data_IF_152279502395
#
_entry.id   IF_152279502395
#
_cell.length_a   1.000
_cell.length_b   1.000
_cell.length_c   1.000
_cell.angle_alpha   90.00
_cell.angle_beta   90.00
_cell.angle_gamma   90.00
#
_symmetry.space_group_name_H-M   'P 1'
#
loop_
_entity.id
_entity.type
_entity.pdbx_description
1 polymer ?
#
# COMPACT_ATOMS: atom_id res chain seq x y z
N UNK A 1 0.57 -12.81 -10.92
CA UNK A 1 1.57 -13.22 -11.33
C UNK A 1 2.42 -13.89 -12.05
N UNK A 2 1.87 -14.54 -12.95
CA UNK A 2 2.30 -15.10 -14.81
C UNK A 2 2.36 -13.70 -15.52
N UNK A 3 1.79 -12.59 -15.28
CA UNK A 3 1.53 -11.36 -15.96
C UNK A 3 2.80 -10.87 -15.68
N UNK A 4 3.60 -10.74 -15.41
CA UNK A 4 4.88 -10.33 -13.89
C UNK A 4 6.01 -10.66 -14.75
N UNK A 5 6.61 -12.28 -15.27
CA UNK A 5 7.42 -12.60 -15.85
C UNK A 5 7.81 -12.01 -17.06
N UNK A 6 7.11 -11.30 -17.64
CA UNK A 6 8.21 -10.79 -18.46
C UNK A 6 8.38 -9.25 -18.55
N UNK A 7 8.45 -9.14 -17.06
CA UNK A 7 9.00 -7.73 -16.40
C UNK A 7 10.61 -7.89 -15.44
N UNK A 8 11.56 -7.25 -15.65
CA UNK A 8 12.46 -7.63 -14.70
C UNK A 8 11.73 -6.75 -13.88
N UNK A 9 11.30 -7.53 -12.31
CA UNK A 9 10.91 -7.01 -11.34
C UNK A 9 11.98 -6.94 -10.38
N UNK A 10 11.73 -6.06 -9.28
CA UNK A 10 12.39 -5.93 -7.87
C UNK A 10 11.64 -5.69 -6.96
N UNK A 11 11.79 -6.81 -5.84
CA UNK A 11 10.80 -7.15 -4.52
C UNK A 11 12.09 -5.80 -3.42
N UNK A 12 11.22 -5.52 -2.57
CA UNK A 12 11.48 -5.05 -1.18
C UNK A 12 10.64 -4.72 -0.17
N UNK A 13 11.48 -5.56 0.60
CA UNK A 13 10.89 -5.56 2.40
C UNK A 13 11.84 -4.68 3.38
N UNK A 14 11.37 -4.27 3.93
CA UNK A 14 12.55 -3.81 5.80
C UNK A 14 12.30 -5.47 6.33
N UNK A 15 11.55 -6.26 6.27
CA UNK A 15 11.40 -7.30 6.88
C UNK A 15 12.32 -8.60 6.39
N UNK A 16 12.91 -8.83 6.58
CA UNK A 16 13.99 -9.93 5.80
C UNK A 16 13.25 -11.65 5.73
N UNK A 17 12.12 -12.21 6.41
CA UNK A 17 11.58 -13.25 6.37
C UNK A 17 10.49 -13.05 5.61
N UNK A 18 9.97 -11.73 5.62
CA UNK A 18 8.88 -11.29 4.18
C UNK A 18 9.26 -11.61 3.09
N UNK A 19 10.78 -11.00 2.92
CA UNK A 19 11.49 -10.28 1.26
C UNK A 19 11.81 -12.03 1.12
N UNK A 20 12.24 -12.95 1.82
CA UNK A 20 12.32 -14.38 2.00
C UNK A 20 11.33 -15.42 0.99
N UNK A 21 10.28 -14.82 1.51
CA UNK A 21 8.98 -15.64 1.36
C UNK A 21 8.31 -14.58 -0.14
N UNK A 22 9.07 -13.99 -1.02
CA UNK A 22 8.30 -13.54 -2.05
C UNK A 22 9.20 -14.12 -3.36
N UNK A 23 8.74 -14.00 -4.16
CA UNK A 23 8.29 -14.92 -5.47
C UNK A 23 9.42 -14.33 -6.64
N UNK A 24 9.92 -12.83 -6.27
CA UNK A 24 10.68 -12.68 -7.33
C UNK A 24 12.15 -12.94 -7.23
N UNK A 25 12.81 -13.34 -8.29
CA UNK A 25 14.39 -13.39 -7.74
C UNK A 25 15.38 -12.50 -7.49
N UNK A 26 14.64 -10.83 -8.15
CA UNK A 26 15.44 -10.15 -7.31
C UNK A 26 14.68 -9.52 -6.20
N UNK A 27 15.73 -9.56 -5.11
CA UNK A 27 15.02 -8.84 -3.60
C UNK A 27 15.95 -7.74 -3.05
N UNK A 28 16.02 -7.05 -2.44
CA UNK A 28 16.62 -6.08 -1.90
C UNK A 28 15.91 -5.89 -0.77
N UNK A 29 16.75 -5.85 0.75
CA UNK A 29 16.58 -5.37 2.28
C UNK A 29 16.08 -4.03 1.97
N UNK A 30 15.32 -3.15 2.35
CA UNK A 30 15.52 -1.69 2.14
C UNK A 30 13.63 -1.23 2.64
N UNK A 31 13.80 0.01 3.04
CA UNK A 31 12.44 0.82 3.15
C UNK A 31 11.73 1.83 2.48
N UNK A 32 10.47 1.61 1.72
CA UNK A 32 10.15 2.66 1.56
C UNK A 32 10.58 4.11 1.55
N UNK A 33 10.97 4.65 2.95
CA UNK A 33 11.38 6.15 2.80
C UNK A 33 12.82 5.91 2.56
N UNK A 34 13.39 5.18 2.25
CA UNK A 34 14.86 5.49 1.75
C UNK A 34 15.22 3.95 0.45
N UNK A 35 14.83 4.20 -0.57
CA UNK A 35 15.01 3.32 -1.63
C UNK A 35 16.28 2.90 -1.82
N UNK A 36 17.69 1.67 -1.92
CA UNK A 36 18.75 2.10 -2.37
C UNK A 36 18.74 1.65 -3.40
N UNK A 37 17.99 2.53 -4.22
CA UNK A 37 18.59 2.61 -5.91
C UNK A 37 18.67 3.90 -6.44
N UNK A 38 19.17 4.33 -7.87
CA UNK A 38 19.64 5.31 -8.31
C UNK A 38 18.17 6.03 -8.74
N UNK A 39 18.72 7.13 -8.71
CA UNK A 39 17.17 7.89 -9.44
C UNK A 39 16.79 7.75 -10.97
N UNK A 40 15.38 7.56 -11.22
CA UNK A 40 14.80 7.65 -12.79
C UNK A 40 15.38 6.08 -12.96
N UNK A 41 15.11 4.84 -12.57
CA UNK A 41 15.83 3.84 -13.38
C UNK A 41 14.25 2.84 -13.56
N UNK A 42 12.86 3.23 -12.25
CA UNK A 42 12.25 2.20 -12.46
C UNK A 42 10.85 2.83 -14.08
N UNK A 43 10.20 1.75 -13.96
CA UNK A 43 9.56 2.58 -15.58
C UNK A 43 8.34 2.76 -14.99
N UNK A 44 7.80 1.86 -13.53
CA UNK A 44 6.70 1.66 -12.43
C UNK A 44 7.10 1.32 -10.97
N UNK A 45 6.54 1.59 -10.04
CA UNK A 45 6.43 1.09 -9.05
C UNK A 45 5.28 0.54 -8.65
N UNK A 46 5.07 -0.39 -7.70
CA UNK A 46 3.50 -1.31 -7.15
C UNK A 46 3.73 -1.30 -5.68
N UNK A 47 2.92 -0.68 -5.08
CA UNK A 47 2.88 -0.92 -3.38
C UNK A 47 1.42 -1.38 -3.32
N UNK A 48 1.29 -2.40 -2.37
CA UNK A 48 -0.06 -3.06 -2.24
C UNK A 48 -0.55 -3.67 -0.82
N UNK A 49 -1.55 -3.28 -0.11
CA UNK A 49 -1.56 -3.12 1.30
C UNK A 49 -0.58 -3.18 2.40
N UNK A 50 0.32 -2.55 2.03
CA UNK A 50 1.60 -1.72 2.74
C UNK A 50 1.79 -0.86 3.23
N UNK A 51 0.90 0.21 2.41
CA UNK A 51 1.48 1.98 2.65
C UNK A 51 0.85 2.51 3.92
N UNK A 52 -0.14 1.88 4.77
CA UNK A 52 -0.46 2.04 5.72
C UNK A 52 0.30 1.44 6.97
N UNK A 53 1.28 1.01 6.49
CA UNK A 53 2.44 0.58 7.66
C UNK A 53 3.61 1.86 7.68
N UNK A 54 3.82 2.36 6.25
CA UNK A 54 4.78 3.23 6.47
C UNK A 54 4.63 4.65 7.18
N UNK A 55 6.10 4.61 7.89
CA UNK A 55 6.14 5.87 8.76
C UNK A 55 5.92 7.18 8.54
N UNK A 56 6.38 7.32 7.41
CA UNK A 56 6.62 8.67 7.12
C UNK A 56 6.26 8.66 4.70
N UNK A 57 5.22 8.56 4.89
CA UNK A 57 4.72 9.06 3.63
C UNK A 57 4.75 9.58 2.92
N UNK A 58 5.31 10.79 3.07
CA UNK A 58 5.84 12.29 2.36
C UNK A 58 7.21 11.85 2.15
N UNK A 59 8.30 11.07 3.08
CA UNK A 59 9.40 10.71 2.47
C UNK A 59 9.32 9.54 1.39
N UNK A 60 8.55 8.18 1.54
CA UNK A 60 8.15 7.26 0.79
C UNK A 60 7.54 8.22 -0.73
N UNK A 61 6.81 8.43 -0.45
CA UNK A 61 6.01 9.60 -2.13
C UNK A 61 7.47 10.01 -2.94
N UNK A 62 8.24 11.21 -2.03
CA UNK A 62 9.70 11.65 -2.51
C UNK A 62 10.51 10.48 -3.11
N UNK A 63 10.61 9.48 -2.22
CA UNK A 63 11.96 8.53 -2.89
C UNK A 63 11.55 7.78 -4.06
N UNK A 64 9.84 7.51 -4.05
CA UNK A 64 8.95 6.91 -5.05
C UNK A 64 9.43 7.57 -6.24
N UNK A 65 9.40 8.91 -6.29
CA UNK A 65 9.08 10.14 -7.02
C UNK A 65 10.84 10.04 -7.93
N UNK A 66 11.81 9.63 -6.86
CA UNK A 66 12.98 9.85 -7.29
C UNK A 66 13.51 8.53 -8.30
N UNK A 67 13.26 7.46 -7.39
CA UNK A 67 13.81 6.32 -8.57
C UNK A 67 13.12 6.38 -9.68
N UNK A 68 11.49 6.77 -10.22
CA UNK A 68 10.80 6.56 -11.39
C UNK A 68 11.40 7.39 -12.36
N UNK A 69 11.29 7.08 -13.89
CA UNK A 69 11.55 7.88 -14.69
C UNK A 69 10.55 8.64 -14.97
N UNK A 70 11.17 9.91 -16.17
CA UNK A 70 9.52 10.85 -16.45
C UNK A 70 8.80 9.85 -17.42
N UNK A 71 7.54 10.23 -16.68
CA UNK A 71 6.12 9.66 -17.61
C UNK A 71 6.25 8.04 -16.85
N UNK A 72 7.14 7.97 -15.99
CA UNK A 72 6.68 6.32 -15.13
C UNK A 72 5.52 6.30 -13.81
N UNK A 73 4.89 5.95 -13.11
CA UNK A 73 4.04 5.19 -12.72
C UNK A 73 4.05 4.91 -11.41
N UNK A 74 3.54 5.55 -10.28
CA UNK A 74 3.29 5.05 -9.17
C UNK A 74 2.17 4.28 -8.66
N UNK A 75 1.52 2.97 -8.65
CA UNK A 75 -0.03 2.46 -8.48
C UNK A 75 0.25 1.97 -7.16
N UNK A 76 -0.73 2.61 -6.43
CA UNK A 76 -0.88 2.11 -5.01
C UNK A 76 -2.36 1.86 -4.04
N UNK A 77 -2.68 0.38 -3.98
CA UNK A 77 -3.61 -0.42 -4.16
C UNK A 77 -3.35 -0.34 -2.49
N UNK A 78 -4.36 -0.20 -1.60
CA UNK A 78 -4.38 -0.14 -0.15
C UNK A 78 -5.86 0.01 0.27
N UNK A 79 -6.06 -0.32 1.98
CA UNK A 79 -7.68 -0.19 2.11
C UNK A 79 -7.63 1.31 3.25
N UNK A 80 -9.47 1.56 3.20
CA UNK A 80 -9.27 2.48 3.87
C UNK A 80 -11.14 2.57 4.57
N UNK A 81 -11.60 3.36 5.55
CA UNK A 81 -12.67 3.17 5.92
C UNK A 81 -13.73 3.92 4.40
N UNK A 82 -14.76 3.16 4.34
CA UNK A 82 -15.98 3.81 3.50
C UNK A 82 -16.11 5.80 4.13
N UNK A 83 -15.97 6.21 3.03
CA UNK A 83 -16.60 7.69 3.40
C UNK A 83 -17.85 8.18 3.97
N UNK A 84 -18.75 7.75 3.38
CA UNK A 84 -20.08 7.37 4.13
C UNK A 84 -20.05 6.89 5.44
N UNK A 85 -20.50 8.08 6.96
CA UNK A 85 -20.41 7.89 8.08
C UNK A 85 -21.33 6.50 8.68
N UNK A 86 -22.56 5.96 8.01
CA UNK A 86 -23.24 5.11 8.16
C UNK A 86 -22.59 3.81 7.65
N UNK A 87 -22.03 3.75 6.34
CA UNK A 87 -21.56 2.35 6.00
C UNK A 87 -20.06 2.37 6.51
N UNK A 88 -19.57 3.34 7.11
CA UNK A 88 -17.88 3.41 8.29
C UNK A 88 -18.41 2.52 9.25
N UNK A 89 -19.50 3.18 10.28
CA UNK A 89 -20.08 2.86 11.55
C UNK A 89 -20.74 1.32 11.04
N UNK A 90 -21.25 0.38 10.35
CA UNK A 90 -21.52 -0.79 9.59
C UNK A 90 -20.11 -1.71 9.30
N UNK A 91 -19.05 -1.07 8.50
CA UNK A 91 -18.08 -1.50 7.90
C UNK A 91 -17.38 -1.84 9.18
N UNK A 92 -16.99 -1.20 10.41
CA UNK A 92 -15.92 -1.58 11.62
C UNK A 92 -17.05 -2.07 12.94
N UNK A 93 -18.25 -2.55 12.82
CA UNK A 93 -18.20 -3.82 13.16
C UNK A 93 -18.45 -4.68 12.92
N UNK A 94 -18.80 -4.73 11.30
CA UNK A 94 -18.56 -6.18 11.05
C UNK A 94 -17.23 -6.28 10.84
N UNK A 95 -15.93 -5.22 10.20
CA UNK A 95 -14.22 -5.92 10.13
C UNK A 95 -13.95 -6.79 11.76
N UNK A 96 -14.57 -5.66 12.76
CA UNK A 96 -14.18 -6.13 14.17
C UNK A 96 -14.61 -7.55 14.20
N UNK A 97 -16.01 -7.71 14.21
CA UNK A 97 -16.35 -9.28 14.45
C UNK A 97 -15.90 -9.87 13.25
N UNK A 98 -15.56 -9.93 12.12
CA UNK A 98 -14.89 -11.19 11.25
C UNK A 98 -13.21 -11.49 11.87
N UNK A 99 -12.79 -9.98 11.82
CA UNK A 99 -11.34 -10.34 11.98
C UNK A 99 -11.27 -10.76 13.40
N UNK A 100 -11.86 -10.44 14.17
CA UNK A 100 -11.81 -10.96 15.88
C UNK A 100 -11.97 -13.09 15.77
N UNK A 101 -13.24 -12.92 14.58
CA UNK A 101 -13.52 -14.72 14.50
C UNK A 101 -12.07 -15.18 14.30
N UNK A 102 -11.60 -15.01 13.08
CA UNK A 102 -10.67 -15.14 12.17
C UNK A 102 -9.26 -14.88 13.02
N UNK A 103 -9.17 -14.11 13.60
CA UNK A 103 -8.33 -14.66 15.02
C UNK A 103 -7.96 -15.07 15.96
N UNK A 104 -9.60 -15.44 16.45
CA UNK A 104 -9.33 -16.85 17.45
C UNK A 104 -9.32 -17.97 16.50
N UNK A 105 -9.44 -18.00 15.63
CA UNK A 105 -9.73 -19.56 14.69
C UNK A 105 -8.23 -19.94 14.52
N UNK A 106 -7.28 -19.15 13.91
CA UNK A 106 -5.83 -18.93 13.35
C UNK A 106 -5.17 -19.03 14.90
N UNK A 107 -5.43 -18.03 16.20
CA UNK A 107 -4.92 -18.43 17.02
C UNK A 107 -3.60 -16.86 16.50
N UNK A 108 -4.36 -15.89 15.76
CA UNK A 108 -3.64 -14.87 15.57
C UNK A 108 -3.94 -13.83 16.06
N UNK A 109 -4.66 -13.67 16.92
CA UNK A 109 -5.81 -12.44 17.49
C UNK A 109 -4.86 -10.81 17.60
N UNK A 110 -3.40 -11.43 17.59
CA UNK A 110 -2.61 -9.92 17.73
C UNK A 110 -2.52 -9.09 16.47
N UNK A 111 -2.39 -9.84 14.79
CA UNK A 111 -2.11 -9.36 14.16
C UNK A 111 -3.34 -9.22 13.48
N UNK A 112 -4.76 -9.47 13.39
CA UNK A 112 -5.86 -9.22 12.86
C UNK A 112 -6.18 -8.29 13.96
N UNK A 113 -6.03 -7.67 15.17
CA UNK A 113 -6.31 -6.39 15.81
C UNK A 113 -5.80 -5.34 15.39
N UNK A 114 -4.40 -5.46 14.88
CA UNK A 114 -3.91 -5.02 14.59
C UNK A 114 -4.09 -4.43 12.68
N UNK A 115 -4.30 -4.84 12.04
CA UNK A 115 -4.71 -5.35 10.93
C UNK A 115 -6.27 -3.83 11.29
N UNK A 116 -7.12 -4.50 11.80
CA UNK A 116 -8.27 -3.59 12.21
C UNK A 116 -7.98 -1.78 12.17
N UNK A 117 -7.02 -1.79 13.58
CA UNK A 117 -6.62 -0.73 13.97
C UNK A 117 -6.25 0.10 12.65
N UNK A 118 -5.42 -0.31 12.11
CA UNK A 118 -4.06 0.00 11.08
C UNK A 118 -5.11 0.83 9.89
N UNK A 119 -6.55 0.30 9.65
CA UNK A 119 -7.69 1.31 8.87
C UNK A 119 -8.72 2.33 9.54
N UNK A 120 -8.03 2.54 10.54
CA UNK A 120 -8.33 4.28 11.27
C UNK A 120 -6.46 4.85 11.32
N UNK A 121 -5.42 4.60 10.63
CA UNK A 121 -4.21 5.14 10.96
C UNK A 121 -4.49 6.32 9.89
N UNK A 122 -4.85 6.47 8.89
CA UNK A 122 -4.55 7.58 7.88
C UNK A 122 -6.38 8.36 7.40
N UNK A 123 -5.94 9.59 7.38
CA UNK A 123 -7.17 9.88 6.96
C UNK A 123 -8.01 9.34 5.70
N UNK A 124 -8.77 10.31 5.03
CA UNK A 124 -9.36 9.40 3.70
C UNK A 124 -8.29 9.33 2.55
N UNK A 125 -7.71 8.72 1.50
CA UNK A 125 -6.73 8.83 0.87
C UNK A 125 -6.68 10.49 0.10
N UNK A 126 -7.95 10.47 -0.52
CA UNK A 126 -7.96 11.75 -0.87
C UNK A 126 -7.55 12.96 0.27
N UNK A 127 -7.58 13.07 0.92
CA UNK A 127 -7.17 14.55 1.67
C UNK A 127 -5.68 13.62 2.24
N UNK A 128 -4.86 12.97 2.23
CA UNK A 128 -3.36 12.78 2.56
C UNK A 128 -2.57 12.51 1.38
N UNK A 129 -2.94 11.88 0.42
CA UNK A 129 -2.14 11.45 -0.66
C UNK A 129 -2.27 13.11 -1.64
N UNK A 130 -1.18 13.44 -1.83
CA UNK A 130 -0.84 14.62 -2.47
C UNK A 130 -0.06 14.55 -3.67
N UNK A 131 -0.34 15.26 -5.16
CA UNK A 131 0.29 15.07 -5.65
C UNK A 131 1.42 16.17 -6.13
N UNK A 132 2.15 16.92 -4.82
CA UNK A 132 2.66 18.32 -5.12
C UNK A 132 3.94 18.41 -5.63
N UNK A 133 4.76 16.90 -5.88
CA UNK A 133 5.76 16.53 -6.89
C UNK A 133 5.33 15.60 -8.06
N UNK A 134 4.32 14.81 -8.23
CA UNK A 134 3.80 14.23 -9.24
C UNK A 134 2.84 15.27 -10.31
N UNK A 135 2.59 14.64 -11.89
CA UNK A 135 1.85 15.56 -13.05
C UNK A 135 0.57 15.58 -12.46
N UNK A 136 0.14 13.79 -12.26
CA UNK A 136 -0.97 13.53 -12.09
C UNK A 136 -1.30 12.57 -10.82
N UNK A 137 -2.57 12.82 -10.19
CA UNK A 137 -3.30 11.31 -9.45
C UNK A 137 -4.51 10.98 -9.34
N UNK A 138 -4.33 10.15 -9.53
CA UNK A 138 -6.19 9.41 -10.03
C UNK A 138 -6.34 8.67 -8.73
N UNK A 139 -7.27 8.50 -8.11
CA UNK A 139 -7.94 7.56 -6.96
C UNK A 139 -9.03 7.33 -7.85
N UNK A 140 -9.36 5.79 -7.47
CA UNK A 140 -10.26 5.10 -7.90
C UNK A 140 -10.69 3.99 -6.27
N UNK A 141 -12.15 4.08 -5.63
CA UNK A 141 -12.18 3.22 -4.69
C UNK A 141 -12.75 1.21 -5.67
N UNK A 142 -12.93 0.79 -4.54
CA UNK A 142 -13.65 -0.09 -5.29
C UNK A 142 -14.02 -1.14 -3.89
N UNK A 143 -14.30 -2.31 -4.14
CA UNK A 143 -14.99 -3.66 -3.37
C UNK A 143 -16.67 -3.21 -2.88
N UNK A 144 -16.75 -3.82 -2.06
CA UNK A 144 -17.76 -3.35 -1.16
C UNK A 144 -17.70 -2.50 -0.50
N UNK A 145 -18.76 -1.38 0.15
CA UNK A 145 -18.62 -0.37 0.71
C UNK A 145 -17.60 0.67 0.60
N UNK A 146 -16.62 0.29 -0.75
CA UNK A 146 -15.50 1.27 -1.18
C UNK A 146 -14.27 1.49 -0.41
N UNK A 147 -14.18 0.10 0.21
CA UNK A 147 -12.80 0.03 1.45
C UNK A 147 -11.41 0.12 1.03
N UNK A 148 -11.62 -0.40 -0.28
CA UNK A 148 -10.31 -0.51 -1.20
C UNK A 148 -10.19 0.96 -2.02
N UNK A 149 -9.49 1.10 -2.29
CA UNK A 149 -8.72 2.22 -2.95
C UNK A 149 -7.63 2.03 -3.98
N UNK A 150 -7.62 2.35 -5.17
CA UNK A 150 -6.32 2.23 -5.93
C UNK A 150 -6.02 4.00 -6.44
N UNK A 151 -4.74 3.97 -6.51
CA UNK A 151 -4.33 5.59 -6.21
C UNK A 151 -2.93 5.12 -6.87
N UNK A 152 -2.95 6.18 -8.70
CA UNK A 152 -2.09 6.25 -9.46
C UNK A 152 -1.53 7.32 -9.20
N UNK A 153 -0.35 7.47 -9.54
CA UNK A 153 0.60 8.61 -9.63
C UNK A 153 0.93 8.57 -10.89
N UNK A 154 1.27 9.86 -11.76
CA UNK A 154 2.28 9.96 -13.04
C UNK A 154 3.74 10.98 -12.23
N UNK A 155 4.56 10.42 -12.79
CA UNK A 155 5.75 11.46 -12.79
C UNK A 155 6.04 12.11 -13.98
#
# INVERSE_FOLDING_TARGET
>A
YEQLTNYETTAIDPDKKMLELNLFENKVLGSAEKLPFEDNIFDNVFCSFVWRNVSDTNKALSEVYRVLKPGGKFVLLDMTRPKNSFLKILHKIGTFKVLHLIGLLTFNLKEYRFLYKSLDFYPQPENYLKKDTFIDLQIERMGLFEFVYLAVFTK
#
